data_IF_560601246042
#
_entry.id   IF_560601246042
#
_cell.length_a   1.000
_cell.length_b   1.000
_cell.length_c   1.000
_cell.angle_alpha   90.00
_cell.angle_beta   90.00
_cell.angle_gamma   90.00
#
_symmetry.space_group_name_H-M   'P 1'
#
loop_
_entity.id
_entity.type
_entity.pdbx_description
1 polymer ?
#
# COMPACT_ATOMS: atom_id res chain seq x y z
N UNK A 1 -0.12 -10.61 -24.83
CA UNK A 1 -0.91 -8.94 -25.25
C UNK A 1 -0.99 -9.14 -23.44
N UNK A 2 -0.14 -8.22 -22.82
CA UNK A 2 -0.09 -7.48 -21.43
C UNK A 2 -1.30 -6.58 -21.38
N UNK A 3 -2.42 -6.43 -20.57
CA UNK A 3 -3.40 -5.66 -21.04
C UNK A 3 -3.07 -4.22 -20.98
N UNK A 4 -3.29 -3.46 -21.75
CA UNK A 4 -2.95 -1.93 -21.74
C UNK A 4 -3.67 -1.31 -20.63
N UNK A 5 -3.99 -1.87 -19.32
CA UNK A 5 -5.37 -1.32 -18.73
C UNK A 5 -4.64 -1.93 -17.15
N UNK A 6 -3.56 -2.01 -16.84
CA UNK A 6 -2.95 -2.62 -15.74
C UNK A 6 -2.82 -1.29 -14.70
N UNK A 7 -3.39 -0.31 -14.04
CA UNK A 7 -3.64 0.76 -13.06
C UNK A 7 -2.56 0.41 -11.94
N UNK A 8 -1.78 1.15 -11.35
CA UNK A 8 -1.27 1.15 -10.08
C UNK A 8 -2.09 1.60 -8.46
N UNK A 9 -2.37 0.81 -7.84
CA UNK A 9 -3.46 0.90 -6.86
C UNK A 9 -3.14 2.18 -5.71
N UNK A 10 -2.26 2.65 -5.97
CA UNK A 10 -2.21 3.69 -5.58
C UNK A 10 -2.18 5.42 -5.74
N UNK A 11 -1.39 5.31 -7.12
CA UNK A 11 -1.59 6.48 -7.63
C UNK A 11 -2.69 6.62 -9.14
N UNK A 12 -3.59 5.37 -9.41
CA UNK A 12 -4.46 4.95 -9.89
C UNK A 12 -4.05 5.36 -11.84
N UNK A 13 -2.50 5.23 -11.82
CA UNK A 13 -2.18 5.45 -13.59
C UNK A 13 -1.10 4.32 -13.81
N UNK A 14 -1.21 4.45 -15.18
CA UNK A 14 -0.71 3.19 -15.43
C UNK A 14 0.39 3.27 -16.57
N UNK A 15 1.46 4.55 -16.45
CA UNK A 15 2.33 4.95 -17.12
C UNK A 15 3.87 4.00 -16.46
N UNK A 16 4.86 3.86 -16.94
CA UNK A 16 5.80 2.66 -16.50
C UNK A 16 6.84 3.12 -16.92
N UNK A 17 8.06 3.69 -15.96
CA UNK A 17 9.22 4.64 -16.49
C UNK A 17 10.16 2.74 -16.56
N UNK A 18 11.57 3.03 -16.55
CA UNK A 18 12.84 1.44 -16.73
C UNK A 18 12.98 1.53 -15.11
N UNK A 19 12.78 2.36 -14.22
CA UNK A 19 13.51 2.15 -12.98
C UNK A 19 12.12 2.62 -12.08
N UNK A 20 10.63 2.71 -12.31
CA UNK A 20 9.20 2.81 -11.93
C UNK A 20 8.25 1.78 -12.32
N UNK A 21 8.52 0.71 -12.61
CA UNK A 21 7.55 -0.35 -13.52
C UNK A 21 6.55 -0.66 -12.20
N UNK A 22 5.18 -1.08 -13.11
CA UNK A 22 4.22 -1.86 -12.10
C UNK A 22 4.73 -2.89 -11.93
N UNK A 23 4.47 -3.24 -10.61
CA UNK A 23 4.58 -5.01 -10.37
C UNK A 23 3.33 -5.62 -9.68
N UNK A 24 3.55 -6.90 -9.92
CA UNK A 24 1.98 -7.58 -9.59
C UNK A 24 2.76 -8.62 -8.27
N UNK A 25 1.64 -8.86 -7.57
CA UNK A 25 2.20 -9.35 -6.26
C UNK A 25 1.31 -10.94 -6.79
N UNK A 26 2.39 -12.12 -6.74
CA UNK A 26 2.49 -13.42 -6.71
C UNK A 26 1.12 -14.31 -5.97
N UNK A 27 1.07 -13.49 -5.25
CA UNK A 27 -0.36 -13.79 -3.91
C UNK A 27 -1.00 -13.48 -4.10
N UNK A 28 -1.44 -12.33 -4.70
CA UNK A 28 -3.02 -11.20 -4.33
C UNK A 28 -3.19 -11.01 -5.70
N UNK A 29 -1.96 -10.16 -6.75
CA UNK A 29 -2.05 -9.67 -8.03
C UNK A 29 -2.52 -8.46 -7.87
N UNK A 30 -1.86 -7.73 -6.42
CA UNK A 30 -1.69 -6.66 -6.01
C UNK A 30 -0.88 -5.60 -7.23
N UNK A 31 -1.03 -4.94 -7.82
CA UNK A 31 -0.42 -3.53 -9.09
C UNK A 31 -0.02 -2.55 -8.57
N UNK A 32 1.43 -2.47 -8.15
CA UNK A 32 1.54 -1.16 -7.77
C UNK A 32 2.78 -0.97 -8.59
N UNK A 33 3.15 0.82 -8.38
CA UNK A 33 4.51 1.33 -9.14
C UNK A 33 5.28 0.87 -7.94
N UNK A 34 6.73 0.45 -8.63
CA UNK A 34 7.75 -0.04 -7.06
C UNK A 34 8.04 1.49 -6.40
N UNK A 35 8.46 2.88 -7.10
CA UNK A 35 8.07 4.00 -5.99
C UNK A 35 7.14 4.21 -5.18
N UNK A 36 5.72 4.21 -6.39
CA UNK A 36 4.40 4.56 -4.89
C UNK A 36 4.33 3.02 -4.04
N UNK A 37 5.12 2.11 -3.63
CA UNK A 37 5.02 1.24 -2.96
C UNK A 37 6.50 0.94 -2.28
N UNK A 38 7.51 1.20 -2.03
CA UNK A 38 8.20 1.48 -1.78
C UNK A 38 8.91 0.04 -2.27
N UNK A 39 9.29 -0.53 -3.27
CA UNK A 39 9.63 -1.73 -3.76
C UNK A 39 11.32 -1.12 -4.40
N UNK A 40 12.31 -1.79 -3.78
CA UNK A 40 13.61 -1.46 -3.94
C UNK A 40 14.51 -1.82 -5.65
N UNK A 41 13.91 -2.99 -5.51
CA UNK A 41 14.45 -4.24 -6.71
C UNK A 41 13.04 -4.85 -6.94
N UNK A 42 13.29 -5.66 -8.33
CA UNK A 42 12.45 -6.44 -8.28
C UNK A 42 13.11 -7.31 -8.54
N UNK A 43 12.91 -8.78 -7.70
CA UNK A 43 13.50 -9.93 -8.04
C UNK A 43 13.28 -10.69 -8.82
N UNK A 44 14.34 -11.34 -9.31
CA UNK A 44 14.18 -12.27 -10.68
C UNK A 44 13.11 -13.67 -10.71
N UNK A 45 12.66 -13.96 -9.72
CA UNK A 45 11.59 -14.95 -9.14
C UNK A 45 10.53 -14.03 -8.43
N UNK A 46 9.87 -14.59 -7.66
CA UNK A 46 8.38 -14.54 -6.95
C UNK A 46 8.29 -12.88 -6.27
N UNK A 47 7.68 -11.84 -6.44
CA UNK A 47 7.23 -10.60 -5.88
C UNK A 47 5.98 -11.00 -5.39
N UNK A 48 6.09 -10.40 -4.01
CA UNK A 48 5.00 -10.38 -2.68
C UNK A 48 5.14 -9.36 -2.14
N UNK A 49 3.80 -9.00 -1.87
CA UNK A 49 3.64 -7.56 -1.09
C UNK A 49 3.60 -7.94 0.23
N UNK A 50 3.64 -6.73 1.23
CA UNK A 50 3.71 -6.80 2.21
C UNK A 50 2.97 -8.22 3.43
N UNK A 51 1.74 -7.83 3.21
CA UNK A 51 0.54 -8.60 3.66
C UNK A 51 0.96 -9.92 2.86
N UNK A 52 1.21 -10.10 1.99
CA UNK A 52 1.45 -11.54 1.43
C UNK A 52 2.54 -12.19 1.76
N UNK A 53 3.45 -11.79 2.54
CA UNK A 53 4.78 -11.77 2.99
C UNK A 53 4.41 -12.11 4.58
N UNK A 54 4.07 -11.63 4.98
CA UNK A 54 3.69 -11.57 6.77
C UNK A 54 2.44 -12.55 6.70
N UNK A 55 1.10 -12.51 6.27
CA UNK A 55 -0.13 -12.96 6.24
C UNK A 55 -0.61 -13.99 5.07
N UNK A 56 -0.21 -14.37 4.57
CA UNK A 56 -0.75 -14.91 2.85
C UNK A 56 -1.85 -15.34 2.85
N UNK A 57 -2.83 -15.80 4.00
CA UNK A 57 -3.86 -16.49 3.57
C UNK A 57 -5.29 -16.02 4.92
N UNK A 58 -4.59 -14.95 5.27
CA UNK A 58 -5.00 -14.16 6.20
C UNK A 58 -5.57 -12.58 5.51
N UNK A 59 -7.08 -12.30 6.38
CA UNK A 59 -7.10 -11.22 5.35
C UNK A 59 -7.16 -10.14 6.28
N UNK A 60 -6.42 -8.69 5.85
CA UNK A 60 -6.29 -7.58 6.78
C UNK A 60 -6.93 -6.48 6.81
N UNK A 61 -7.12 -5.83 7.49
CA UNK A 61 -7.78 -4.89 8.13
C UNK A 61 -7.31 -3.53 7.98
N UNK A 62 -7.88 -2.26 7.35
CA UNK A 62 -7.28 -0.82 7.41
C UNK A 62 -7.49 0.00 8.56
N UNK A 63 -6.98 0.60 9.48
CA UNK A 63 -7.39 1.21 10.30
C UNK A 63 -7.94 2.29 10.12
N UNK A 64 -8.00 2.52 8.79
CA UNK A 64 -8.06 3.95 8.27
C UNK A 64 -9.61 4.19 7.17
N UNK A 65 -9.98 2.64 6.83
CA UNK A 65 -11.29 2.79 6.11
C UNK A 65 -11.78 1.80 6.16
N UNK A 66 -13.17 1.19 5.73
CA UNK A 66 -13.66 0.12 5.84
C UNK A 66 -13.65 -1.17 4.46
N UNK A 67 -12.59 -0.24 3.73
CA UNK A 67 -12.37 -1.25 2.52
C UNK A 67 -11.51 -2.85 2.81
N UNK A 68 -11.62 -3.55 2.55
CA UNK A 68 -10.45 -4.66 2.69
C UNK A 68 -9.54 -5.05 1.17
N UNK A 69 -9.44 -4.44 0.45
CA UNK A 69 -8.29 -4.46 -0.86
C UNK A 69 -7.62 -3.27 -0.98
N UNK A 70 -6.93 -3.48 -1.53
CA UNK A 70 -5.39 -2.34 -1.80
C UNK A 70 -4.20 -2.62 -1.11
N UNK A 71 -3.31 -0.95 -1.79
CA UNK A 71 -1.83 -1.75 -1.42
C UNK A 71 -1.52 -1.15 0.41
N UNK A 72 -1.71 -2.47 0.98
CA UNK A 72 -1.27 -2.03 2.47
C UNK A 72 0.24 -2.21 3.19
N UNK A 73 0.34 -1.55 3.89
CA UNK A 73 1.69 -1.32 5.15
C UNK A 73 1.63 -1.79 6.59
N UNK A 74 2.09 -2.40 6.82
CA UNK A 74 2.07 -2.75 8.56
C UNK A 74 2.46 -0.98 9.58
N UNK A 75 1.69 -0.64 9.90
CA UNK A 75 1.02 0.37 10.84
C UNK A 75 2.85 0.65 11.73
N UNK A 76 3.49 1.75 12.81
CA UNK A 76 4.35 1.10 13.63
C UNK A 76 3.88 0.81 15.03
N UNK A 77 2.11 0.63 15.14
CA UNK A 77 1.05 0.03 16.51
C UNK A 77 0.99 -1.44 15.91
N UNK A 78 2.05 -2.06 14.78
CA UNK A 78 1.69 -3.56 14.40
C UNK A 78 0.42 -3.93 13.80
N UNK A 79 -0.44 -2.92 13.35
CA UNK A 79 -1.40 -3.30 12.52
C UNK A 79 -1.13 -2.84 11.26
N UNK A 80 -2.44 -2.47 10.38
CA UNK A 80 -2.43 -2.45 9.07
C UNK A 80 -3.09 -1.51 8.64
N UNK A 81 -2.49 -0.48 7.49
CA UNK A 81 -3.38 0.76 6.79
C UNK A 81 -2.37 0.26 5.15
N UNK A 82 -4.16 1.10 4.49
CA UNK A 82 -3.23 1.13 2.91
C UNK A 82 -2.17 2.56 3.09
N UNK A 83 -1.62 2.15 2.16
CA UNK A 83 -0.99 3.33 1.49
C UNK A 83 -1.67 4.93 1.31
N UNK A 84 -2.40 4.35 0.27
CA UNK A 84 -3.18 5.32 -0.08
C UNK A 84 -3.78 6.29 0.91
N UNK A 85 -4.61 5.59 1.82
CA UNK A 85 -5.35 6.05 2.74
C UNK A 85 -4.15 7.21 4.04
N UNK A 86 -3.36 6.41 4.09
CA UNK A 86 -1.76 6.84 4.81
C UNK A 86 -1.81 8.26 4.12
N UNK A 87 -1.54 8.40 2.70
CA UNK A 87 -1.02 9.78 2.23
C UNK A 87 -1.78 10.69 2.11
N UNK A 88 -3.18 10.56 2.16
CA UNK A 88 -4.47 11.09 1.64
C UNK A 88 -4.86 12.00 3.62
N UNK A 89 -4.41 11.15 4.26
CA UNK A 89 -4.44 12.00 6.20
C UNK A 89 -3.68 12.42 6.28
N UNK A 90 -3.67 13.83 6.73
CA UNK A 90 -2.35 14.89 6.59
C UNK A 90 -1.76 14.22 7.99
N UNK A 91 -2.34 13.67 9.02
CA UNK A 91 -1.43 13.32 10.64
C UNK A 91 -0.80 12.00 10.09
N UNK A 92 -0.91 11.24 9.19
CA UNK A 92 -0.34 10.01 8.86
C UNK A 92 0.74 10.38 7.83
N UNK A 93 2.04 9.42 7.94
CA UNK A 93 2.78 9.30 6.35
C UNK A 93 3.34 7.63 6.87
N UNK A 94 4.79 7.91 6.35
CA UNK A 94 5.35 6.87 6.44
C UNK A 94 7.02 7.18 6.99
N UNK A 95 7.56 6.48 7.87
CA UNK A 95 8.89 6.27 8.78
C UNK A 95 10.11 6.41 7.81
N UNK A 96 10.28 5.69 7.06
CA UNK A 96 10.87 5.59 5.24
C UNK A 96 10.49 5.58 4.31
N UNK A 97 10.46 6.53 3.65
CA UNK A 97 9.95 6.92 2.29
C UNK A 97 10.46 6.31 0.90
N UNK A 98 11.70 5.59 1.27
CA UNK A 98 12.01 4.33 0.12
C UNK A 98 11.63 3.20 -0.15
N UNK A 99 11.38 2.59 1.57
CA UNK A 99 10.39 1.66 1.38
C UNK A 99 8.64 1.83 1.71
N UNK A 100 8.33 2.91 2.03
CA UNK A 100 7.06 3.28 2.04
C UNK A 100 6.86 2.98 3.17
N UNK A 101 7.23 2.42 4.11
CA UNK A 101 7.56 1.72 6.02
C UNK A 101 7.59 2.24 7.01
N UNK A 102 7.34 2.22 8.13
CA UNK A 102 6.35 1.51 8.58
C UNK A 102 5.07 2.81 8.32
N UNK A 103 3.46 2.48 8.28
CA UNK A 103 2.64 3.62 8.00
C UNK A 103 2.95 4.48 9.71
N UNK A 104 2.97 5.82 9.89
CA UNK A 104 2.95 6.10 11.08
C UNK A 104 1.93 7.20 11.28
N UNK A 105 1.96 8.00 12.84
CA UNK A 105 1.24 9.26 12.68
C UNK A 105 -0.19 8.73 13.43
N UNK A 106 -0.87 7.34 12.58
CA UNK A 106 -2.25 7.21 12.86
C UNK A 106 -2.57 7.07 14.43
N UNK A 107 -2.24 7.16 15.54
CA UNK A 107 -2.69 7.79 16.38
C UNK A 107 -2.60 9.24 16.99
N UNK A 108 -1.97 10.07 16.23
CA UNK A 108 -2.54 10.75 16.22
C UNK A 108 -3.77 11.87 15.42
N UNK A 109 -4.16 11.15 14.53
CA UNK A 109 -5.82 11.64 14.31
C UNK A 109 -6.59 11.78 15.04
N UNK A 110 -7.71 13.34 14.89
CA UNK A 110 -8.29 13.64 15.76
C UNK A 110 -9.19 12.72 15.26
N UNK A 111 -10.07 12.31 16.68
CA UNK A 111 -11.37 11.86 16.84
C UNK A 111 -12.49 12.01 16.24
N UNK A 112 -12.59 13.82 15.61
CA UNK A 112 -13.49 14.27 14.81
C UNK A 112 -13.41 13.91 13.43
N UNK A 113 -12.02 13.15 12.64
CA UNK A 113 -12.09 12.54 11.64
C UNK A 113 -12.81 11.74 11.26
N UNK A 114 -13.48 10.97 12.41
CA UNK A 114 -14.46 9.77 12.17
C UNK A 114 -15.59 9.78 12.41
N UNK A 115 -16.03 11.06 12.48
CA UNK A 115 -17.32 11.41 12.67
C UNK A 115 -18.07 11.37 10.87
N UNK A 116 -16.91 12.09 10.43
CA UNK A 116 -16.94 11.74 8.50
C UNK A 116 -17.78 11.18 7.72
N UNK A 117 -17.70 9.69 8.19
CA UNK A 117 -18.53 8.08 7.47
C UNK A 117 -19.62 8.28 8.43
N UNK A 118 -20.65 8.93 8.59
CA UNK A 118 -21.93 8.65 9.24
C UNK A 118 -23.07 9.09 7.81
#
# INVERSE_FOLDING_TARGET
>A
MASEDSRCAICEDGDTENSNAIVFCDGCNLAVHQDCYGVPYIPEGQWLCRKCTVLPDRPVECELCPNTYGAFKQTSENKWAHLLCAIHIPETGVGNAMYMEPIDGVRGIPKQRWKLVG
#
